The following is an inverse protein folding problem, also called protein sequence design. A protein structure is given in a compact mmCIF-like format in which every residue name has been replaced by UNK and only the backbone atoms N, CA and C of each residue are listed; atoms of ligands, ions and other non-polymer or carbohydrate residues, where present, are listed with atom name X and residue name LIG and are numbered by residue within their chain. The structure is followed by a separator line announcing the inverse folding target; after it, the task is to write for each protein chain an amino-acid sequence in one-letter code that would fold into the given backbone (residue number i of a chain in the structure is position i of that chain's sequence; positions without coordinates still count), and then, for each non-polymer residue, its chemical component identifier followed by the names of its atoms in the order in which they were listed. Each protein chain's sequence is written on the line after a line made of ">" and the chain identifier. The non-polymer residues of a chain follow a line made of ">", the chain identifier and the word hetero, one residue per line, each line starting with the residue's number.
data_IF_974641270836
#
_entry.id   IF_974641270836
#
_cell.length_a   1.000
_cell.length_b   1.000
_cell.length_c   1.000
_cell.angle_alpha   90.00
_cell.angle_beta   90.00
_cell.angle_gamma   90.00
#
_symmetry.space_group_name_H-M   'P 1'
#
loop_
_entity.id
_entity.type
_entity.pdbx_description
1 polymer ?
#
# COMPACT_ATOMS: atom_id res chain seq x y z
N UNK A 1 -6.67 0.84 -29.70
CA UNK A 1 -6.83 1.63 -28.07
C UNK A 1 -6.01 2.96 -28.81
N UNK A 2 -6.22 4.34 -27.98
CA UNK A 2 -5.52 5.48 -28.46
C UNK A 2 -4.67 5.62 -28.36
N UNK A 3 -3.83 4.94 -27.37
CA UNK A 3 -2.05 4.71 -26.80
C UNK A 3 -1.44 4.17 -27.49
N UNK A 4 -1.78 2.63 -27.82
CA UNK A 4 -1.25 1.86 -29.01
C UNK A 4 -1.09 2.62 -29.94
N UNK A 5 -2.24 3.48 -30.84
CA UNK A 5 -1.72 4.10 -31.96
C UNK A 5 -0.92 5.00 -31.66
N UNK A 6 -0.78 5.84 -30.57
CA UNK A 6 0.53 6.79 -30.41
C UNK A 6 1.78 5.92 -30.09
N UNK A 7 2.12 4.49 -30.09
CA UNK A 7 3.06 3.70 -29.94
C UNK A 7 3.61 3.35 -28.55
N UNK A 8 2.68 3.55 -28.15
CA UNK A 8 2.90 3.60 -26.49
C UNK A 8 3.47 2.13 -26.30
N UNK A 9 4.38 1.49 -25.53
CA UNK A 9 4.54 0.12 -25.33
C UNK A 9 3.20 -0.40 -24.57
N UNK A 10 3.01 -1.05 -24.38
CA UNK A 10 1.89 -1.64 -23.51
C UNK A 10 2.57 -2.00 -21.98
N UNK A 11 3.63 -2.13 -21.72
CA UNK A 11 4.12 -1.76 -20.36
C UNK A 11 4.31 -0.77 -19.70
N UNK A 12 4.21 0.56 -20.84
CA UNK A 12 4.42 1.64 -20.38
C UNK A 12 2.97 2.67 -19.99
N UNK A 13 1.73 1.98 -20.51
CA UNK A 13 0.16 1.94 -20.48
C UNK A 13 -0.14 2.44 -19.20
N UNK A 14 -0.07 1.83 -18.38
CA UNK A 14 -0.44 2.00 -16.76
C UNK A 14 0.42 3.02 -16.39
N UNK A 15 1.76 3.67 -16.74
CA UNK A 15 2.67 4.86 -16.44
C UNK A 15 1.74 6.10 -17.05
N UNK A 16 0.97 6.20 -18.33
CA UNK A 16 0.29 7.42 -19.06
C UNK A 16 -1.07 7.95 -18.59
N UNK A 17 -1.72 6.51 -17.99
CA UNK A 17 -2.78 6.60 -16.66
C UNK A 17 -1.82 7.05 -15.75
N UNK A 18 -1.23 6.82 -15.38
CA UNK A 18 -0.47 8.11 -13.76
C UNK A 18 -0.49 9.23 -14.47
N UNK A 19 0.36 9.66 -15.45
CA UNK A 19 0.25 10.82 -15.73
C UNK A 19 -1.23 11.78 -16.16
N UNK A 20 -2.14 11.20 -16.78
CA UNK A 20 -3.51 11.41 -16.89
C UNK A 20 -3.97 11.55 -15.57
N UNK A 21 -3.98 10.84 -14.20
CA UNK A 21 -4.32 10.82 -13.14
C UNK A 21 -3.64 12.21 -11.88
N UNK A 22 -2.90 12.15 -12.10
CA UNK A 22 -2.15 13.95 -11.23
C UNK A 22 -2.70 14.33 -10.95
N UNK A 23 -3.39 15.04 -12.25
CA UNK A 23 -4.34 16.25 -12.01
C UNK A 23 -6.08 15.92 -11.21
N UNK A 24 -6.39 14.70 -10.94
CA UNK A 24 -7.27 14.16 -10.09
C UNK A 24 -6.71 14.28 -8.56
N UNK A 25 -5.72 13.40 -8.53
CA UNK A 25 -5.06 13.26 -7.45
C UNK A 25 -4.38 14.62 -6.83
N UNK A 26 -4.00 15.44 -7.56
CA UNK A 26 -3.64 16.97 -6.98
C UNK A 26 -4.97 17.29 -6.77
N UNK A 27 -5.74 17.52 -7.06
CA UNK A 27 -7.08 17.87 -6.89
C UNK A 27 -7.72 17.44 -5.30
N UNK A 28 -7.87 16.15 -4.79
CA UNK A 28 -7.98 15.61 -4.03
C UNK A 28 -7.30 15.58 -2.91
N UNK A 29 -6.26 15.98 -2.90
CA UNK A 29 -4.54 16.13 -1.97
C UNK A 29 -5.39 17.33 -1.37
N UNK A 30 -5.56 18.24 -2.28
CA UNK A 30 -5.98 19.63 -1.70
C UNK A 30 -7.29 19.94 -1.25
N UNK A 31 -8.09 19.17 -1.37
CA UNK A 31 -9.13 18.61 -0.93
C UNK A 31 -9.01 18.12 0.66
N UNK A 32 -8.37 17.16 0.43
CA UNK A 32 -7.94 16.89 2.53
C UNK A 32 -7.46 17.23 2.54
N UNK A 33 -6.50 18.14 2.50
CA UNK A 33 -5.53 19.46 3.22
C UNK A 33 -6.64 20.68 3.77
N UNK A 34 -7.73 20.72 2.80
CA UNK A 34 -8.38 21.74 3.17
C UNK A 34 -9.79 20.89 4.44
N UNK A 35 -9.85 19.90 4.12
CA UNK A 35 -10.62 18.55 5.20
C UNK A 35 -9.71 19.02 6.64
N UNK A 36 -8.63 18.85 6.17
CA UNK A 36 -7.73 19.03 8.11
C UNK A 36 -7.85 17.98 8.71
N UNK A 37 -8.41 16.76 8.23
CA UNK A 37 -8.61 15.55 8.98
C UNK A 37 -7.94 13.82 8.84
N UNK A 38 -7.28 13.44 9.85
CA UNK A 38 -6.47 12.37 9.60
C UNK A 38 -7.13 10.88 9.37
N UNK A 39 -6.42 10.30 8.32
CA UNK A 39 -6.99 9.27 8.16
C UNK A 39 -6.20 7.89 8.81
N UNK A 40 -7.06 7.30 9.87
CA UNK A 40 -6.54 6.58 10.56
C UNK A 40 -7.45 5.46 11.13
N UNK A 41 -7.56 4.43 10.31
CA UNK A 41 -8.07 3.28 10.23
C UNK A 41 -7.41 2.46 11.67
N UNK A 42 -8.63 1.47 11.95
CA UNK A 42 -7.84 0.85 13.27
C UNK A 42 -8.21 -0.91 12.76
N UNK A 43 -7.41 -1.84 13.37
CA UNK A 43 -7.75 -3.60 12.62
C UNK A 43 -8.00 -3.99 14.08
N UNK A 44 -8.84 -4.74 13.90
CA UNK A 44 -9.09 -5.92 15.12
C UNK A 44 -8.18 -6.75 15.25
N UNK A 45 -7.11 -7.40 16.42
CA UNK A 45 -6.51 -8.29 16.45
C UNK A 45 -7.24 -9.67 17.16
N UNK A 46 -6.92 -10.60 16.07
CA UNK A 46 -7.20 -11.78 15.96
C UNK A 46 -6.27 -13.25 15.86
N UNK A 47 -5.26 -13.05 16.70
CA UNK A 47 -4.26 -13.31 16.58
C UNK A 47 -4.16 -14.05 18.38
N UNK A 48 -2.64 -14.68 18.64
CA UNK A 48 -2.77 -15.53 19.36
C UNK A 48 -2.38 -14.77 20.66
N UNK A 49 -3.06 -15.07 21.97
CA UNK A 49 -3.05 -14.70 23.29
C UNK A 49 -1.24 -14.29 23.61
N UNK A 50 -0.74 -13.40 24.03
CA UNK A 50 0.40 -13.45 24.66
C UNK A 50 0.94 -14.65 25.16
N UNK A 51 1.98 -15.22 24.61
CA UNK A 51 2.85 -16.00 24.69
C UNK A 51 4.22 -16.40 25.04
N UNK A 52 5.23 -17.60 25.98
CA UNK A 52 6.76 -17.19 25.99
C UNK A 52 7.25 -17.28 24.38
N UNK A 53 8.54 -16.72 24.76
CA UNK A 53 8.88 -17.11 23.30
C UNK A 53 9.86 -18.49 23.16
N UNK A 54 9.81 -19.64 24.03
CA UNK A 54 9.80 -21.15 23.88
C UNK A 54 9.04 -21.68 23.76
N UNK A 55 7.42 -20.95 23.63
CA UNK A 55 6.05 -21.62 23.25
C UNK A 55 6.18 -21.48 21.33
N UNK A 56 7.03 -20.46 20.81
CA UNK A 56 6.68 -20.30 19.45
C UNK A 56 7.48 -21.46 18.94
N UNK A 57 6.96 -22.30 18.17
CA UNK A 57 7.69 -22.91 16.95
C UNK A 57 9.12 -22.47 16.71
N UNK A 58 9.68 -23.38 16.45
CA UNK A 58 11.54 -23.11 16.02
C UNK A 58 12.29 -22.29 17.14
N UNK A 59 11.91 -21.95 18.51
CA UNK A 59 12.71 -21.24 19.63
C UNK A 59 14.01 -22.11 19.69
N UNK A 60 13.73 -23.66 19.31
CA UNK A 60 15.47 -24.39 19.90
C UNK A 60 15.80 -24.02 18.75
N UNK A 61 15.81 -23.43 17.60
CA UNK A 61 17.12 -23.21 16.45
C UNK A 61 17.51 -22.28 16.41
N UNK A 62 16.78 -20.86 17.54
CA UNK A 62 17.25 -19.97 17.45
C UNK A 62 18.31 -19.68 18.59
N UNK A 63 18.10 -20.70 20.05
CA UNK A 63 18.86 -20.72 21.18
C UNK A 63 19.74 -21.54 21.19
N UNK A 64 20.39 -22.15 20.03
CA UNK A 64 21.52 -23.30 19.85
C UNK A 64 22.90 -22.52 19.03
N UNK A 65 22.77 -21.42 19.29
CA UNK A 65 23.78 -20.46 18.36
C UNK A 65 24.70 -20.08 19.78
#
# INVERSE_FOLDING_TARGET
>A
MILDFARVPAKMMPAMFTCGRTAGWCAHILEQKRLGKLVRPSAVYVGPAPRSPESVDGWDQVHRG
#
